data_IF_528852179469
#
_entry.id   IF_528852179469
#
_cell.length_a   1.000
_cell.length_b   1.000
_cell.length_c   1.000
_cell.angle_alpha   90.00
_cell.angle_beta   90.00
_cell.angle_gamma   90.00
#
_symmetry.space_group_name_H-M   'P 1'
#
loop_
_entity.id
_entity.type
_entity.pdbx_description
1 polymer ?
#
# COMPACT_ATOMS: atom_id res chain seq x y z
N UNK A 1 -23.62 -21.93 2.23
CA UNK A 1 -22.43 -22.76 2.19
C UNK A 1 -22.10 -22.75 0.65
N UNK A 2 -21.33 -21.84 0.53
CA UNK A 2 -20.43 -21.51 -0.88
C UNK A 2 -19.58 -23.12 -1.65
N UNK A 3 -19.84 -23.61 -2.63
CA UNK A 3 -18.77 -24.98 -2.68
C UNK A 3 -17.66 -24.57 -3.58
N UNK A 4 -16.40 -24.11 -3.07
CA UNK A 4 -16.39 -24.12 -4.12
C UNK A 4 -15.25 -25.42 -5.23
N UNK A 5 -15.45 -24.95 -6.46
CA UNK A 5 -15.38 -25.36 -7.30
C UNK A 5 -13.71 -25.91 -7.94
N UNK A 6 -13.49 -26.90 -7.91
CA UNK A 6 -11.73 -26.77 -8.50
C UNK A 6 -11.62 -26.81 -9.81
N UNK A 7 -10.57 -26.45 -10.37
CA UNK A 7 -10.39 -26.09 -11.65
C UNK A 7 -11.22 -26.88 -12.46
N UNK A 8 -12.05 -26.54 -13.46
CA UNK A 8 -12.73 -27.18 -14.66
C UNK A 8 -12.47 -27.98 -15.63
N UNK A 9 -11.24 -27.34 -15.67
CA UNK A 9 -10.25 -28.06 -16.51
C UNK A 9 -9.79 -29.94 -16.52
N UNK A 10 -9.83 -29.67 -14.90
CA UNK A 10 -9.59 -31.05 -14.27
C UNK A 10 -10.69 -32.07 -14.30
N UNK A 11 -12.17 -31.15 -14.65
CA UNK A 11 -13.30 -31.94 -14.45
C UNK A 11 -13.18 -32.48 -15.29
N UNK A 12 -12.92 -33.00 -16.21
CA UNK A 12 -13.78 -33.60 -17.72
C UNK A 12 -12.06 -34.53 -17.70
N UNK A 13 -11.04 -34.50 -17.14
CA UNK A 13 -10.10 -35.94 -16.99
C UNK A 13 -10.88 -36.80 -15.72
N UNK A 14 -11.43 -36.21 -15.23
CA UNK A 14 -11.56 -37.17 -13.91
C UNK A 14 -13.25 -38.04 -14.27
N UNK A 15 -13.76 -37.84 -15.31
CA UNK A 15 -14.89 -37.88 -15.50
C UNK A 15 -14.42 -39.46 -16.19
N UNK A 16 -13.97 -39.81 -16.31
CA UNK A 16 -12.88 -41.29 -17.24
C UNK A 16 -12.36 -42.15 -16.16
N UNK A 17 -12.01 -41.74 -15.22
CA UNK A 17 -11.27 -42.19 -14.01
C UNK A 17 -11.74 -42.09 -12.50
N UNK A 18 -12.99 -42.87 -12.84
CA UNK A 18 -13.46 -43.66 -10.85
C UNK A 18 -12.03 -44.74 -10.32
N UNK A 19 -12.06 -44.65 -9.67
CA UNK A 19 -11.12 -45.63 -8.97
C UNK A 19 -9.22 -45.68 -8.85
N UNK A 20 -8.74 -44.75 -8.39
CA UNK A 20 -7.94 -44.99 -7.53
C UNK A 20 -7.88 -44.65 -6.15
N UNK A 21 -7.42 -45.41 -4.75
CA UNK A 21 -7.07 -45.24 -3.78
C UNK A 21 -6.00 -44.18 -3.94
N UNK A 22 -5.68 -42.87 -3.44
CA UNK A 22 -4.41 -42.00 -2.70
C UNK A 22 -3.57 -43.14 -2.20
N UNK A 23 -2.51 -42.64 -3.41
CA UNK A 23 -0.91 -43.27 -2.31
C UNK A 23 -0.73 -42.93 -0.68
N UNK A 24 -0.89 -42.67 -0.26
CA UNK A 24 -0.30 -42.80 1.44
C UNK A 24 1.25 -42.88 0.85
N UNK A 25 1.62 -41.66 0.72
CA UNK A 25 2.99 -41.64 0.54
C UNK A 25 4.08 -41.78 2.19
N UNK A 26 4.42 -43.02 2.18
CA UNK A 26 5.35 -43.69 3.08
C UNK A 26 6.62 -43.32 2.64
N UNK A 27 6.95 -42.47 2.02
CA UNK A 27 8.54 -42.35 1.51
C UNK A 27 9.16 -40.88 2.48
N UNK A 28 9.03 -41.42 4.06
CA UNK A 28 10.31 -40.84 4.96
C UNK A 28 11.78 -41.37 4.61
N UNK A 29 12.36 -39.97 3.67
CA UNK A 29 13.82 -39.96 4.49
C UNK A 29 13.86 -39.15 5.23
N UNK A 30 14.49 -39.58 6.18
CA UNK A 30 14.78 -39.35 7.57
C UNK A 30 15.79 -38.22 7.53
N UNK A 31 16.05 -37.54 6.84
CA UNK A 31 16.97 -36.18 7.18
C UNK A 31 15.71 -34.77 7.65
N UNK A 32 16.23 -34.66 8.75
CA UNK A 32 15.09 -33.59 9.65
C UNK A 32 15.49 -32.14 8.31
N UNK A 33 14.12 -31.44 8.33
CA UNK A 33 13.51 -30.65 7.92
C UNK A 33 15.18 -29.40 7.96
N UNK A 34 15.07 -28.69 6.57
CA UNK A 34 16.29 -27.52 6.57
C UNK A 34 15.46 -26.61 8.00
N UNK A 35 16.11 -26.10 8.51
CA UNK A 35 15.42 -25.55 9.82
C UNK A 35 16.39 -24.06 9.27
N UNK A 36 15.82 -22.82 9.61
CA UNK A 36 16.61 -21.53 9.42
C UNK A 36 15.76 -20.71 10.92
N UNK A 37 15.81 -19.46 10.59
CA UNK A 37 15.07 -17.95 11.42
C UNK A 37 14.16 -17.49 10.85
N UNK A 38 13.36 -17.06 11.69
CA UNK A 38 12.16 -16.02 10.97
C UNK A 38 12.47 -14.59 11.44
N UNK A 39 11.71 -13.76 11.33
CA UNK A 39 11.99 -12.20 11.38
C UNK A 39 12.07 -12.18 12.74
N UNK A 40 11.78 -12.74 13.26
CA UNK A 40 11.70 -12.43 15.19
C UNK A 40 13.49 -13.80 15.78
N UNK A 41 14.19 -14.05 14.68
CA UNK A 41 14.95 -15.29 15.18
C UNK A 41 14.59 -16.22 15.65
N UNK A 42 13.57 -16.56 15.65
CA UNK A 42 12.55 -17.77 16.23
C UNK A 42 12.79 -18.92 15.39
N UNK A 43 13.64 -20.22 15.78
CA UNK A 43 13.84 -21.16 15.06
C UNK A 43 12.64 -21.77 13.94
N UNK A 44 12.50 -22.21 13.33
CA UNK A 44 11.59 -22.85 12.03
C UNK A 44 11.73 -23.44 11.08
N UNK A 45 11.05 -24.19 10.17
CA UNK A 45 11.35 -25.30 9.10
C UNK A 45 11.47 -24.39 7.96
N UNK A 46 12.15 -24.59 7.20
CA UNK A 46 12.40 -23.37 5.66
C UNK A 46 11.52 -24.05 4.97
N UNK A 47 10.85 -25.20 4.90
CA UNK A 47 9.90 -25.60 3.87
C UNK A 47 9.54 -26.93 4.95
N UNK A 48 8.12 -27.12 4.64
CA UNK A 48 7.57 -28.19 4.94
C UNK A 48 7.32 -29.48 4.39
N UNK A 49 7.93 -29.24 3.14
CA UNK A 49 8.18 -30.11 2.13
C UNK A 49 6.45 -30.44 1.20
N UNK A 50 5.33 -29.93 1.99
CA UNK A 50 4.24 -29.73 1.48
C UNK A 50 3.82 -28.06 0.82
N UNK A 51 3.73 -27.87 -0.36
CA UNK A 51 3.81 -26.32 -1.10
C UNK A 51 2.62 -25.52 -0.61
N UNK A 52 1.21 -26.35 -0.36
CA UNK A 52 0.25 -25.70 0.10
C UNK A 52 0.59 -25.79 1.54
N UNK A 53 0.94 -26.11 2.44
CA UNK A 53 1.49 -25.77 3.74
C UNK A 53 2.36 -24.68 4.06
N UNK A 54 3.34 -24.61 3.50
CA UNK A 54 4.28 -23.63 3.00
C UNK A 54 3.53 -22.39 2.37
N UNK A 55 2.89 -22.90 2.00
CA UNK A 55 2.07 -21.28 1.32
C UNK A 55 1.27 -20.81 2.54
N UNK A 56 0.41 -21.76 3.30
CA UNK A 56 -0.42 -21.20 4.89
C UNK A 56 0.81 -20.44 5.41
N UNK A 57 2.23 -20.77 6.17
CA UNK A 57 2.75 -20.26 6.63
C UNK A 57 3.45 -19.39 6.28
N UNK A 58 4.34 -19.40 5.15
CA UNK A 58 4.86 -18.33 4.58
C UNK A 58 4.26 -17.02 4.12
N UNK A 59 2.82 -17.35 3.61
CA UNK A 59 2.61 -16.12 2.89
C UNK A 59 1.62 -15.40 4.21
N UNK A 60 2.55 -14.16 4.67
CA UNK A 60 2.09 -13.08 5.50
C UNK A 60 1.74 -12.04 5.07
N UNK A 61 1.29 -10.69 5.89
CA UNK A 61 1.05 -9.06 5.43
C UNK A 61 2.46 -9.23 4.93
N UNK A 62 2.53 -8.30 3.82
CA UNK A 62 3.63 -7.59 3.34
C UNK A 62 5.46 -8.38 2.76
N UNK A 63 4.24 -10.16 2.17
CA UNK A 63 5.22 -10.83 1.78
C UNK A 63 4.86 -10.08 0.17
N UNK A 64 6.07 -10.15 -0.51
CA UNK A 64 6.44 -9.19 -1.91
C UNK A 64 5.23 -10.00 -2.72
N UNK A 65 4.92 -9.11 -3.84
CA UNK A 65 3.96 -9.96 -4.85
C UNK A 65 4.55 -11.06 -5.42
N UNK A 66 5.63 -11.25 -6.21
CA UNK A 66 6.47 -11.84 -6.77
C UNK A 66 6.62 -12.98 -6.05
N UNK A 67 6.87 -12.98 -4.85
CA UNK A 67 7.38 -14.44 -3.62
C UNK A 67 6.01 -14.59 -3.74
N UNK A 68 4.70 -13.91 -3.47
CA UNK A 68 3.28 -14.79 -3.10
C UNK A 68 3.31 -15.49 -4.34
N UNK A 69 3.38 -14.91 -5.79
CA UNK A 69 3.08 -15.76 -7.46
C UNK A 69 3.19 -16.94 -7.48
N UNK A 70 4.82 -16.79 -7.13
CA UNK A 70 5.91 -18.11 -7.43
C UNK A 70 5.50 -19.51 -6.21
N UNK A 71 4.92 -19.15 -4.95
CA UNK A 71 4.30 -19.80 -4.17
C UNK A 71 2.65 -20.11 -4.75
N UNK A 72 1.94 -19.52 -5.34
CA UNK A 72 0.89 -19.75 -5.58
C UNK A 72 0.67 -20.89 -7.12
N UNK A 73 2.14 -20.74 -7.91
CA UNK A 73 2.38 -21.06 -8.58
C UNK A 73 2.63 -22.95 -8.84
N UNK A 74 3.73 -23.11 -7.49
CA UNK A 74 3.91 -24.39 -7.08
C UNK A 74 2.76 -24.86 -5.65
N UNK A 75 2.24 -24.22 -5.28
CA UNK A 75 0.90 -24.91 -4.27
C UNK A 75 -0.37 -25.27 -5.66
N UNK A 76 -0.17 -24.51 -6.62
CA UNK A 76 -1.41 -24.94 -7.39
C UNK A 76 -1.30 -26.33 -8.21
N UNK A 77 0.33 -26.19 -8.58
CA UNK A 77 0.47 -27.19 -9.52
C UNK A 77 0.46 -28.71 -8.30
N UNK A 78 0.89 -28.74 -7.45
CA UNK A 78 0.70 -29.58 -6.22
C UNK A 78 -0.74 -29.67 -5.80
N UNK A 79 -2.08 -28.70 -5.64
CA UNK A 79 -3.26 -29.09 -5.04
C UNK A 79 -4.10 -27.85 -5.42
N UNK A 80 -4.43 -27.60 -6.68
CA UNK A 80 -5.52 -26.65 -7.33
C UNK A 80 -6.48 -26.20 -5.91
N UNK A 81 -7.41 -27.47 -5.63
CA UNK A 81 -8.65 -27.29 -4.69
C UNK A 81 -7.91 -26.79 -3.07
N UNK A 82 -6.62 -27.53 -2.66
CA UNK A 82 -6.24 -26.60 -1.61
C UNK A 82 -5.51 -25.13 -1.65
N UNK A 83 -5.23 -24.95 -2.68
CA UNK A 83 -4.64 -23.41 -2.95
C UNK A 83 -5.59 -22.35 -2.95
N UNK A 84 -6.76 -23.09 -3.92
CA UNK A 84 -8.25 -22.45 -3.78
C UNK A 84 -8.52 -21.84 -2.21
N UNK A 85 -8.84 -23.13 -1.09
CA UNK A 85 -8.84 -22.18 -0.05
C UNK A 85 -8.06 -21.81 0.66
N UNK A 86 -6.97 -22.03 0.14
CA UNK A 86 -6.28 -20.80 1.31
C UNK A 86 -5.85 -19.49 0.43
N UNK A 87 -6.04 -19.02 -1.23
CA UNK A 87 -6.36 -18.07 -1.53
C UNK A 87 -7.76 -17.42 -0.66
N UNK A 88 -8.79 -18.28 -0.38
CA UNK A 88 -10.08 -17.77 0.33
C UNK A 88 -9.70 -17.39 1.98
N UNK A 89 -8.76 -18.09 2.30
CA UNK A 89 -8.37 -17.78 3.68
C UNK A 89 -7.08 -16.74 3.90
N UNK A 90 -6.78 -15.97 2.74
CA UNK A 90 -6.22 -14.81 2.87
C UNK A 90 -7.21 -13.82 2.97
N UNK A 91 -8.49 -14.16 2.42
CA UNK A 91 -9.65 -12.89 2.50
C UNK A 91 -10.51 -12.75 3.82
N UNK A 92 -10.42 -14.22 4.43
CA UNK A 92 -11.10 -14.51 5.72
C UNK A 92 -11.41 -13.53 6.46
N UNK A 93 -12.41 -12.89 6.46
CA UNK A 93 -12.22 -11.66 7.69
C UNK A 93 -13.46 -11.68 9.17
N UNK A 94 -13.94 -12.63 8.99
CA UNK A 94 -15.13 -13.23 10.18
C UNK A 94 -14.23 -14.70 10.83
N UNK A 95 -13.03 -14.28 11.25
CA UNK A 95 -11.97 -15.06 12.31
C UNK A 95 -11.98 -16.16 11.43
N UNK A 96 -12.22 -16.45 9.89
CA UNK A 96 -11.67 -17.50 9.38
C UNK A 96 -10.53 -17.53 8.46
N UNK A 97 -9.45 -16.64 8.66
CA UNK A 97 -8.72 -16.45 7.93
C UNK A 97 -7.61 -15.51 8.70
N UNK A 98 -6.85 -14.91 7.58
CA UNK A 98 -5.39 -14.47 7.52
C UNK A 98 -6.20 -12.59 7.42
N UNK A 99 -6.88 -12.21 7.15
CA UNK A 99 -7.45 -10.84 6.87
C UNK A 99 -6.13 -10.05 5.89
N UNK A 100 -5.80 -11.10 4.79
CA UNK A 100 -4.65 -10.26 4.22
C UNK A 100 -5.22 -9.99 2.95
N UNK A 101 -5.41 -9.11 2.65
CA UNK A 101 -6.67 -8.08 1.82
C UNK A 101 -5.62 -7.89 0.32
N UNK A 102 -4.48 -7.43 0.53
CA UNK A 102 -3.50 -7.36 -0.47
C UNK A 102 -2.74 -8.44 -1.31
N UNK A 103 -2.76 -9.28 -0.38
CA UNK A 103 -2.40 -10.52 -0.65
C UNK A 103 -3.33 -11.16 -1.47
N UNK A 104 -4.83 -11.44 -1.32
CA UNK A 104 -6.00 -11.83 -2.08
C UNK A 104 -6.42 -11.10 -3.42
N UNK A 105 -5.79 -9.54 -3.57
CA UNK A 105 -6.48 -9.53 -4.35
C UNK A 105 -4.94 -9.32 -5.48
N UNK A 106 -3.83 -9.91 -5.09
CA UNK A 106 -2.67 -10.41 -5.68
C UNK A 106 -2.61 -11.98 -6.43
N UNK A 107 -3.59 -12.56 -5.20
CA UNK A 107 -3.81 -14.14 -5.83
C UNK A 107 -4.96 -14.09 -6.75
N UNK A 108 -6.19 -13.52 -6.65
CA UNK A 108 -7.36 -13.28 -7.30
C UNK A 108 -6.92 -12.87 -8.59
N UNK A 109 -5.88 -11.98 -8.74
CA UNK A 109 -5.11 -11.04 -9.86
C UNK A 109 -4.39 -12.70 -11.01
N UNK A 110 -3.85 -13.09 -10.01
CA UNK A 110 -2.99 -14.24 -10.38
C UNK A 110 -3.89 -15.56 -11.15
N UNK A 111 -5.53 -15.85 -10.07
CA UNK A 111 -6.13 -16.89 -10.63
C UNK A 111 -6.81 -16.19 -12.15
N UNK A 112 -6.61 -14.80 -12.33
CA UNK A 112 -7.18 -13.99 -13.84
C UNK A 112 -6.73 -14.45 -14.87
N UNK A 113 -5.44 -14.16 -14.56
CA UNK A 113 -4.21 -14.35 -15.52
C UNK A 113 -3.93 -16.11 -15.83
N UNK A 114 -3.91 -17.02 -14.35
CA UNK A 114 -3.53 -18.33 -15.26
C UNK A 114 -5.03 -18.94 -15.38
N UNK A 115 -6.04 -18.85 -14.76
CA UNK A 115 -7.26 -19.80 -14.61
C UNK A 115 -8.58 -19.11 -14.40
N UNK A 116 -8.82 -18.36 -15.35
CA UNK A 116 -9.74 -17.20 -15.17
C UNK A 116 -11.49 -17.89 -15.23
N UNK A 117 -11.15 -18.96 -15.87
CA UNK A 117 -12.78 -20.17 -15.51
C UNK A 117 -12.78 -20.33 -14.60
N UNK A 118 -11.80 -21.02 -13.54
CA UNK A 118 -11.22 -20.98 -11.74
C UNK A 118 -12.13 -19.69 -11.40
N UNK A 119 -11.48 -18.73 -11.88
CA UNK A 119 -12.16 -17.54 -10.59
C UNK A 119 -13.87 -17.01 -11.19
N UNK A 120 -14.14 -17.28 -12.37
CA UNK A 120 -15.12 -17.08 -12.64
C UNK A 120 -16.38 -18.14 -11.85
N UNK A 121 -16.11 -19.08 -11.96
CA UNK A 121 -16.80 -20.45 -11.53
C UNK A 121 -16.71 -19.95 -9.76
N UNK A 122 -15.67 -19.86 -9.33
CA UNK A 122 -16.13 -19.39 -7.81
C UNK A 122 -16.20 -17.83 -6.80
N UNK A 123 -16.34 -16.86 -7.81
CA UNK A 123 -16.97 -15.73 -7.72
C UNK A 123 -17.99 -15.71 -6.83
N UNK A 124 -19.10 -16.89 -6.21
CA UNK A 124 -20.22 -16.53 -5.57
C UNK A 124 -19.03 -17.02 -3.85
N UNK A 125 -17.82 -17.75 -4.02
CA UNK A 125 -17.57 -18.24 -2.51
C UNK A 125 -16.30 -17.16 -2.26
N UNK A 126 -16.15 -16.35 -3.28
CA UNK A 126 -15.28 -14.89 -2.58
C UNK A 126 -16.00 -14.26 -2.25
N UNK A 127 -17.17 -13.85 -2.71
CA UNK A 127 -17.89 -13.08 -1.72
C UNK A 127 -18.32 -13.35 -0.73
N UNK A 128 -18.49 -14.44 -0.42
CA UNK A 128 -19.08 -15.09 1.07
C UNK A 128 -17.79 -15.20 1.76
N UNK A 129 -16.48 -15.70 1.76
CA UNK A 129 -15.77 -15.38 2.78
C UNK A 129 -14.62 -14.30 2.52
N UNK A 130 -15.09 -13.44 1.69
CA UNK A 130 -14.42 -12.31 2.06
C UNK A 130 -15.61 -11.20 2.26
N UNK A 131 -15.90 -10.07 1.32
CA UNK A 131 -17.30 -9.06 0.97
C UNK A 131 -17.46 -9.23 -0.38
N UNK A 132 -18.89 -8.42 -0.74
CA UNK A 132 -18.91 -8.29 -2.17
C UNK A 132 -18.47 -7.40 -2.79
N UNK A 133 -17.58 -6.12 -2.15
CA UNK A 133 -17.29 -4.94 -2.08
C UNK A 133 -15.61 -5.82 -2.90
N UNK A 134 -15.14 -6.50 -3.03
CA UNK A 134 -14.09 -7.69 -3.62
C UNK A 134 -14.50 -7.88 -5.03
N UNK A 135 -15.69 -8.31 -4.97
CA UNK A 135 -15.45 -8.53 -6.90
C UNK A 135 -15.39 -7.62 -7.62
N UNK A 136 -16.01 -6.01 -7.45
CA UNK A 136 -15.71 -4.74 -8.20
C UNK A 136 -14.18 -4.81 -8.31
N UNK A 137 -13.58 -4.82 -6.73
CA UNK A 137 -11.90 -4.07 -6.59
C UNK A 137 -11.10 -4.88 -7.22
N UNK A 138 -11.59 -6.66 -8.09
CA UNK A 138 -10.63 -7.43 -8.43
C UNK A 138 -10.98 -7.02 -9.82
N UNK A 139 -12.29 -6.87 -10.20
CA UNK A 139 -12.23 -6.39 -11.76
C UNK A 139 -11.71 -4.95 -11.97
N UNK A 140 -11.74 -3.82 -10.80
CA UNK A 140 -10.93 -3.03 -11.11
C UNK A 140 -9.73 -3.01 -11.25
N UNK A 141 -8.40 -4.25 -11.05
CA UNK A 141 -7.37 -4.14 -10.37
C UNK A 141 -6.64 -4.76 -11.80
N UNK A 142 -7.57 -5.99 -12.35
CA UNK A 142 -7.57 -6.41 -13.85
C UNK A 142 -7.42 -5.46 -14.75
N UNK A 143 -7.99 -4.48 -14.76
CA UNK A 143 -8.55 -3.49 -15.65
C UNK A 143 -7.70 -2.51 -16.27
N UNK A 144 -6.83 -2.37 -14.74
CA UNK A 144 -6.32 -0.67 -14.29
C UNK A 144 -5.17 -1.14 -14.10
N UNK A 145 -4.45 -2.55 -13.71
CA UNK A 145 -3.56 -3.58 -12.99
C UNK A 145 -3.37 -3.31 -11.73
N UNK A 146 -2.52 -4.18 -10.81
CA UNK A 146 -2.40 -4.65 -10.02
C UNK A 146 -1.89 -3.26 -8.75
N UNK A 147 -1.24 -2.52 -9.14
CA UNK A 147 -0.64 -1.17 -8.49
C UNK A 147 -1.19 -0.29 -8.48
N UNK A 148 -2.44 -0.28 -9.15
CA UNK A 148 -3.41 0.82 -9.10
C UNK A 148 -4.02 1.64 -7.94
N UNK A 149 -3.90 0.84 -7.00
CA UNK A 149 -4.10 1.19 -5.35
C UNK A 149 -3.22 1.99 -5.07
N UNK A 150 -2.26 1.54 -5.36
CA UNK A 150 -1.07 2.47 -4.34
C UNK A 150 -0.32 3.24 -5.24
N UNK A 151 -0.47 3.70 -6.64
CA UNK A 151 -0.26 4.66 -7.34
C UNK A 151 -1.98 5.93 -7.18
N UNK A 152 -2.64 5.29 -7.30
CA UNK A 152 -3.84 6.64 -6.70
C UNK A 152 -3.57 6.96 -5.14
N UNK A 153 -3.14 6.17 -4.35
CA UNK A 153 -2.77 6.92 -3.32
C UNK A 153 -1.80 7.75 -2.77
N UNK A 154 -0.36 7.34 -3.47
CA UNK A 154 0.72 7.77 -3.56
C UNK A 154 0.21 9.36 -4.69
N UNK A 155 -0.17 9.64 -5.56
CA UNK A 155 -0.85 10.60 -6.32
C UNK A 155 -1.32 11.58 -5.27
N UNK A 156 -2.26 10.86 -4.67
CA UNK A 156 -3.36 11.58 -3.34
C UNK A 156 -2.38 12.35 -2.69
N UNK A 157 -1.26 11.36 -1.76
CA UNK A 157 -0.02 11.85 -0.86
C UNK A 157 0.30 13.04 -1.24
N UNK A 158 0.60 13.30 -2.74
CA UNK A 158 1.33 14.24 -3.46
C UNK A 158 0.50 15.42 -3.41
N UNK A 159 -0.69 15.22 -3.95
CA UNK A 159 -2.02 16.14 -4.24
C UNK A 159 -2.01 17.28 -2.94
N UNK A 160 -2.55 16.35 -1.70
CA UNK A 160 -2.76 17.28 -0.34
C UNK A 160 -1.26 17.65 0.19
N UNK A 161 -0.15 17.29 0.32
CA UNK A 161 0.95 17.35 0.26
C UNK A 161 1.19 19.04 0.03
N UNK A 162 1.25 19.25 -1.70
CA UNK A 162 0.99 20.20 -2.07
C UNK A 162 0.16 21.00 -2.48
N UNK A 163 -1.16 20.78 -1.76
CA UNK A 163 -2.20 21.78 -1.17
C UNK A 163 -1.37 22.63 0.21
N UNK A 164 -1.07 21.42 1.47
CA UNK A 164 -0.22 22.35 2.51
C UNK A 164 0.84 22.97 2.15
N UNK A 165 1.34 22.77 1.64
CA UNK A 165 2.57 23.69 0.85
C UNK A 165 1.81 24.98 0.53
N UNK A 166 1.41 25.12 -0.27
CA UNK A 166 0.64 26.34 -1.46
C UNK A 166 0.16 26.96 -0.25
N UNK A 167 -0.85 26.19 0.76
CA UNK A 167 -1.31 27.31 2.00
C UNK A 167 -0.01 27.97 2.55
N UNK A 168 0.74 27.13 3.26
CA UNK A 168 2.11 27.79 4.29
C UNK A 168 2.51 28.77 3.20
N UNK A 169 3.12 28.60 1.87
CA UNK A 169 3.61 29.40 1.23
C UNK A 169 2.98 31.05 0.97
N UNK A 170 1.34 30.69 1.20
CA UNK A 170 0.39 31.98 1.00
C UNK A 170 0.27 32.40 2.32
N UNK A 171 0.58 31.74 3.29
CA UNK A 171 0.55 32.50 4.68
C UNK A 171 2.05 33.36 4.78
N UNK A 172 3.10 32.54 4.15
CA UNK A 172 4.16 33.63 4.74
C UNK A 172 4.31 34.67 3.74
N UNK A 173 3.67 34.83 2.57
CA UNK A 173 3.82 35.52 1.56
C UNK A 173 3.25 36.79 1.94
N UNK A 174 1.54 36.07 2.67
CA UNK A 174 0.74 37.44 3.64
C UNK A 174 1.75 37.99 4.60
N UNK A 175 2.78 37.66 5.56
CA UNK A 175 3.37 37.78 6.18
C UNK A 175 4.32 39.09 6.15
N UNK A 176 5.08 38.47 5.03
CA UNK A 176 6.03 39.26 4.45
C UNK A 176 5.61 40.88 3.97
N UNK A 177 4.53 40.47 3.38
CA UNK A 177 3.81 41.40 2.46
C UNK A 177 3.50 43.07 4.00
N UNK A 178 2.90 41.87 4.87
CA UNK A 178 2.40 42.81 6.07
C UNK A 178 3.86 43.81 6.59
N UNK A 179 4.73 43.02 7.28
CA UNK A 179 6.28 43.60 7.48
C UNK A 179 7.08 44.00 6.35
N UNK A 180 6.63 44.26 5.28
CA UNK A 180 7.16 45.22 4.27
C UNK A 180 6.14 46.21 4.49
N UNK A 181 5.13 46.63 4.66
CA UNK A 181 4.11 47.58 4.49
C UNK A 181 4.42 48.04 6.10
N UNK A 182 4.88 47.51 7.33
CA UNK A 182 4.77 48.31 8.73
C UNK A 182 5.95 48.89 8.48
N UNK A 183 7.32 47.90 8.26
CA UNK A 183 9.05 48.72 7.70
C UNK A 183 8.90 49.85 6.91
N UNK A 184 8.18 50.17 5.85
CA UNK A 184 8.14 51.26 4.71
C UNK A 184 7.54 52.04 5.83
N UNK A 185 6.55 52.28 6.51
CA UNK A 185 5.94 53.04 7.20
C UNK A 185 6.55 53.38 8.10
N UNK A 186 7.32 52.93 8.86
CA UNK A 186 8.21 53.17 10.22
C UNK A 186 9.46 54.02 9.69
N UNK A 187 10.00 53.66 8.62
CA UNK A 187 11.57 54.59 7.78
C UNK A 187 10.42 55.57 7.31
N UNK A 188 9.21 55.65 6.82
CA UNK A 188 8.51 57.23 6.24
C UNK A 188 8.66 58.18 7.38
N UNK A 189 8.07 57.74 8.76
CA UNK A 189 7.59 58.27 10.08
C UNK A 189 9.13 59.04 10.63
N UNK A 190 10.00 57.93 10.51
CA UNK A 190 11.22 58.56 10.84
C UNK A 190 11.96 59.18 10.20
N UNK A 191 11.69 59.60 8.57
CA UNK A 191 12.76 60.35 7.83
C UNK A 191 11.31 61.72 8.09
N UNK A 192 10.32 61.75 8.41
CA UNK A 192 9.46 63.12 8.52
C UNK A 192 10.14 63.87 10.16
N UNK A 193 10.24 62.75 10.64
CA UNK A 193 11.06 63.18 12.45
C UNK A 193 12.17 64.25 11.79
N UNK A 194 12.87 63.55 11.51
CA UNK A 194 14.77 64.39 11.20
C UNK A 194 14.50 65.19 9.89
N UNK A 195 13.30 65.18 9.24
CA UNK A 195 13.04 66.66 8.59
C UNK A 195 12.70 67.83 9.49
N UNK A 196 11.43 67.61 10.50
CA UNK A 196 11.26 68.09 11.31
C UNK A 196 12.33 68.67 12.37
N UNK A 197 13.26 68.01 12.61
CA UNK A 197 14.75 67.90 13.66
C UNK A 197 16.38 69.24 13.19
N UNK A 198 15.83 69.41 11.63
CA UNK A 198 16.38 70.33 10.99
C UNK A 198 15.86 71.71 11.20
N UNK A 199 16.56 72.05 12.19
CA UNK A 199 16.44 73.89 12.79
C UNK A 199 17.43 74.63 11.47
N UNK A 200 17.32 75.68 11.20
CA UNK A 200 18.17 76.84 10.35
C UNK A 200 19.27 76.31 11.54
N UNK A 201 20.42 76.20 11.13
CA UNK A 201 21.63 76.54 11.51
C UNK A 201 22.88 77.65 10.49
N UNK A 202 21.97 77.95 9.75
CA UNK A 202 22.55 79.27 9.12
C UNK A 202 21.79 80.65 9.20
N UNK A 203 21.59 80.88 10.54
CA UNK A 203 21.39 82.06 11.17
C UNK A 203 21.55 82.46 12.57
N UNK A 204 22.39 83.17 12.76
CA UNK A 204 23.48 83.11 14.21
C UNK A 204 24.65 83.12 14.38
N UNK A 205 25.26 83.46 13.70
CA UNK A 205 26.88 83.46 13.77
C UNK A 205 27.08 85.03 13.10
N UNK A 206 26.64 86.36 13.44
CA UNK A 206 26.90 87.26 13.17
C UNK A 206 26.43 88.83 13.39
N UNK A 207 25.82 88.31 14.74
CA UNK A 207 25.66 89.28 15.56
C UNK A 207 26.08 89.45 16.82
N UNK A 208 27.59 89.46 16.81
CA UNK A 208 27.95 90.11 18.55
C UNK A 208 29.53 90.14 18.11
N UNK A 209 29.39 91.89 17.78
CA UNK A 209 30.43 92.32 17.39
C UNK A 209 30.02 93.98 17.60
N UNK A 210 29.91 94.57 18.73
CA UNK A 210 30.22 96.00 18.76
C UNK A 210 28.97 96.80 20.14
N UNK A 211 29.60 96.47 21.45
CA UNK A 211 29.49 97.12 22.08
C UNK A 211 31.59 97.23 22.74
N UNK A 212 31.54 98.69 23.22
CA UNK A 212 32.75 99.06 23.70
C UNK A 212 33.79 99.29 22.85
#
# INVERSE_FOLDING_TARGET
MATLLGPPELSNYNRKSKAQPHPTSAAATTTKPPMGLTENHSATFLSSGNPCLDFFFHVVPDTPYDSLRKRLDVAWAHNPLTTLKLICNLRGVRGTGKTDREGFYTAATWLFSNHPKTLAANVPSFAEFGYFKDLPEILYRVLKGSGVRKNQKEQWRNVKGSTKRNRLKKMMETDAFHLRRRTRNLRIASNKESRKKKPFHHFLVDLKLVEF
#
